data_IF_476137753368
#
_entry.id   IF_476137753368
#
_cell.length_a   1.000
_cell.length_b   1.000
_cell.length_c   1.000
_cell.angle_alpha   90.00
_cell.angle_beta   90.00
_cell.angle_gamma   90.00
#
_symmetry.space_group_name_H-M   'P 1'
#
loop_
_entity.id
_entity.type
_entity.pdbx_description
1 polymer ?
#
# COMPACT_ATOMS: atom_id res chain seq x y z
N UNK A 1 7.80 -3.19 -20.82
CA UNK A 1 6.49 -3.88 -19.47
C UNK A 1 5.37 -3.60 -20.57
N UNK A 2 4.80 -3.43 -21.28
CA UNK A 2 3.72 -3.89 -21.94
C UNK A 2 4.13 -4.69 -23.18
N UNK A 3 5.10 -4.21 -24.27
CA UNK A 3 5.62 -5.01 -25.31
C UNK A 3 5.82 -6.82 -24.69
N UNK A 4 6.78 -6.90 -23.73
CA UNK A 4 6.79 -7.90 -22.93
C UNK A 4 5.75 -8.84 -22.45
N UNK A 5 4.44 -8.21 -21.87
CA UNK A 5 3.49 -8.44 -21.48
C UNK A 5 3.06 -9.37 -22.59
N UNK A 6 2.40 -8.48 -23.57
CA UNK A 6 1.24 -8.92 -24.88
C UNK A 6 2.34 -9.88 -25.23
N UNK A 7 3.58 -10.11 -25.51
CA UNK A 7 4.60 -11.06 -26.34
C UNK A 7 3.81 -12.32 -25.38
N UNK A 8 4.11 -11.95 -23.63
CA UNK A 8 4.08 -13.39 -23.05
C UNK A 8 3.01 -13.91 -23.67
N UNK A 9 1.71 -12.95 -22.98
CA UNK A 9 0.35 -13.51 -24.01
C UNK A 9 0.21 -14.10 -25.46
N UNK A 10 1.20 -13.61 -26.58
CA UNK A 10 0.76 -14.19 -27.76
C UNK A 10 1.56 -15.48 -27.45
N UNK A 11 2.71 -15.69 -26.95
CA UNK A 11 3.37 -17.18 -27.03
C UNK A 11 2.75 -18.29 -25.94
N UNK A 12 0.93 -17.75 -25.17
CA UNK A 12 0.57 -18.46 -24.85
C UNK A 12 0.54 -18.81 -23.28
N UNK A 13 1.98 -17.82 -22.39
CA UNK A 13 2.23 -17.92 -21.06
C UNK A 13 1.29 -17.21 -20.57
N UNK A 14 0.72 -17.88 -19.51
CA UNK A 14 -0.60 -17.54 -18.50
C UNK A 14 -0.14 -16.08 -17.64
N UNK A 15 -0.16 -15.52 -17.72
CA UNK A 15 0.38 -14.39 -16.58
C UNK A 15 -0.40 -14.85 -14.93
N UNK A 16 0.49 -14.60 -14.10
CA UNK A 16 0.66 -15.04 -12.67
C UNK A 16 0.50 -13.77 -11.68
N UNK A 17 0.11 -13.83 -10.22
CA UNK A 17 0.38 -12.60 -9.63
C UNK A 17 1.72 -12.25 -9.49
N UNK A 18 3.02 -12.67 -9.37
CA UNK A 18 4.38 -11.60 -9.71
C UNK A 18 4.46 -10.97 -11.00
N UNK A 19 3.57 -11.71 -11.56
CA UNK A 19 3.20 -10.69 -13.54
C UNK A 19 2.34 -9.54 -13.10
N UNK A 20 1.73 -9.58 -12.62
CA UNK A 20 0.59 -8.49 -12.14
C UNK A 20 1.61 -7.25 -10.75
N UNK A 21 2.21 -7.90 -10.02
CA UNK A 21 3.00 -7.48 -9.05
C UNK A 21 3.81 -6.17 -9.85
N UNK A 22 4.87 -6.69 -10.44
CA UNK A 22 5.77 -6.18 -11.33
C UNK A 22 4.93 -4.94 -12.57
N UNK A 23 4.19 -4.79 -12.97
CA UNK A 23 3.30 -4.27 -13.98
C UNK A 23 2.42 -3.33 -13.02
N UNK A 24 2.06 -3.53 -11.54
CA UNK A 24 1.56 -2.51 -11.01
C UNK A 24 2.79 -1.68 -10.29
N UNK A 25 3.45 -2.40 -9.91
CA UNK A 25 4.73 -1.63 -8.95
C UNK A 25 5.18 -0.47 -10.32
N UNK A 26 5.60 -1.01 -11.54
CA UNK A 26 6.23 -0.26 -12.61
C UNK A 26 5.53 0.73 -13.37
N UNK A 27 3.97 0.82 -12.97
CA UNK A 27 3.68 2.00 -13.67
C UNK A 27 3.58 2.34 -12.70
N UNK A 28 3.10 2.42 -11.31
CA UNK A 28 3.08 3.21 -9.88
C UNK A 28 4.36 4.36 -10.06
N UNK A 29 5.40 3.53 -10.13
CA UNK A 29 6.54 3.88 -10.49
C UNK A 29 7.14 5.41 -11.36
N UNK A 30 6.46 4.96 -12.58
CA UNK A 30 6.04 5.73 -13.63
C UNK A 30 4.87 7.20 -13.66
N UNK A 31 4.19 6.76 -12.44
CA UNK A 31 3.04 7.62 -12.26
C UNK A 31 2.03 7.51 -13.29
N UNK A 32 1.78 6.34 -13.76
CA UNK A 32 0.33 5.80 -15.00
C UNK A 32 0.09 5.31 -14.25
N UNK A 33 -0.87 5.83 -13.00
CA UNK A 33 -1.92 5.21 -12.48
C UNK A 33 -3.11 4.64 -13.16
N UNK A 34 -3.07 5.32 -14.46
CA UNK A 34 -4.81 4.86 -15.02
C UNK A 34 -4.06 3.16 -15.78
N UNK A 35 -3.09 3.18 -15.80
CA UNK A 35 -2.45 2.10 -15.77
C UNK A 35 -2.53 0.75 -14.88
N UNK A 36 -1.70 1.53 -13.69
CA UNK A 36 -2.33 0.64 -12.66
C UNK A 36 -3.68 0.01 -12.26
N UNK A 37 -4.43 0.88 -12.46
CA UNK A 37 -6.23 0.70 -12.69
C UNK A 37 -6.56 -0.45 -13.65
N UNK A 38 -6.36 -0.33 -14.73
CA UNK A 38 -6.18 -1.10 -16.01
C UNK A 38 -5.82 -2.75 -15.38
N UNK A 39 -4.42 -3.21 -14.80
CA UNK A 39 -3.49 -3.68 -14.61
C UNK A 39 -4.53 -4.76 -13.53
N UNK A 40 -5.19 -3.77 -12.41
CA UNK A 40 -5.81 -4.42 -11.31
C UNK A 40 -7.12 -5.28 -11.80
N UNK A 41 -7.78 -4.28 -12.43
CA UNK A 41 -8.79 -4.82 -13.35
C UNK A 41 -8.60 -6.05 -14.12
N UNK A 42 -7.52 -5.89 -15.18
CA UNK A 42 -7.23 -7.33 -15.85
C UNK A 42 -7.06 -8.35 -15.24
N UNK A 43 -6.33 -7.98 -13.46
CA UNK A 43 -6.05 -9.38 -12.72
C UNK A 43 -6.86 -9.79 -12.05
N UNK A 44 -8.23 -9.36 -11.97
CA UNK A 44 -9.50 -9.76 -11.65
C UNK A 44 -10.25 -10.17 -12.45
N UNK A 45 -10.54 -10.11 -13.98
CA UNK A 45 -10.76 -10.77 -15.00
C UNK A 45 -10.63 -11.73 -15.13
N UNK A 46 -8.59 -12.03 -15.03
CA UNK A 46 -8.06 -13.36 -15.12
C UNK A 46 -8.20 -13.63 -13.64
N UNK A 47 -8.84 -13.85 -12.82
CA UNK A 47 -8.92 -14.20 -11.60
C UNK A 47 -7.67 -14.79 -10.64
N UNK A 48 -6.71 -13.73 -11.07
CA UNK A 48 -4.84 -13.65 -10.53
C UNK A 48 -5.62 -13.70 -8.78
N UNK A 49 -4.75 -14.94 -8.18
CA UNK A 49 -5.45 -14.70 -6.49
C UNK A 49 -4.58 -13.30 -6.27
N UNK A 50 -5.37 -12.99 -5.38
CA UNK A 50 -5.24 -11.72 -4.29
C UNK A 50 -4.34 -12.61 -3.24
N UNK A 51 -3.45 -12.19 -2.99
CA UNK A 51 -2.82 -12.62 -1.90
C UNK A 51 -1.28 -11.38 -1.26
N UNK A 52 -0.90 -11.47 -0.56
CA UNK A 52 -0.20 -10.69 0.76
C UNK A 52 0.16 -10.16 -0.39
N UNK A 53 1.16 -10.27 -1.52
CA UNK A 53 2.63 -9.77 -2.64
C UNK A 53 1.10 -8.65 -3.50
N UNK A 54 -0.26 -9.63 -3.96
CA UNK A 54 -1.02 -8.49 -4.64
C UNK A 54 -1.19 -7.19 -3.87
N UNK A 55 -2.00 -7.12 -2.93
CA UNK A 55 -2.56 -6.15 -2.17
C UNK A 55 -0.97 -5.36 -1.76
N UNK A 56 -0.04 -5.93 -1.50
CA UNK A 56 0.85 -4.86 -1.17
C UNK A 56 1.38 -4.05 -2.74
N UNK A 57 1.46 -4.62 -3.42
CA UNK A 57 1.64 -3.78 -4.67
C UNK A 57 0.29 -2.44 -4.89
N UNK A 58 -0.89 -3.15 -4.84
CA UNK A 58 -1.93 -1.77 -4.73
C UNK A 58 -1.41 -1.00 -4.38
N UNK A 59 -1.40 -1.41 -2.37
CA UNK A 59 -1.11 -0.34 -1.78
C UNK A 59 0.15 0.55 -1.55
N UNK A 60 0.82 -0.16 -2.67
CA UNK A 60 2.30 0.53 -2.98
C UNK A 60 2.10 1.62 -4.09
N UNK A 61 1.18 1.28 -4.88
CA UNK A 61 0.70 2.42 -5.84
C UNK A 61 -0.55 3.23 -5.60
N UNK A 62 -1.11 3.16 -4.70
CA UNK A 62 -1.77 4.47 -3.88
C UNK A 62 -1.07 4.97 -3.07
N UNK A 63 -0.12 4.31 -2.05
CA UNK A 63 1.01 5.23 -1.62
C UNK A 63 1.62 6.23 -2.75
N UNK A 64 2.08 5.63 -3.89
CA UNK A 64 2.90 6.53 -4.81
C UNK A 64 1.76 7.69 -5.87
N UNK A 65 0.32 7.13 -5.86
CA UNK A 65 -0.81 8.47 -6.09
C UNK A 65 -1.03 9.10 -4.72
N UNK A 66 -0.60 9.02 -3.36
CA UNK A 66 -1.01 9.66 -2.33
C UNK A 66 -2.23 9.56 -1.85
N UNK A 67 -2.93 8.53 -2.46
CA UNK A 67 -4.87 8.40 -1.93
C UNK A 67 -4.61 7.11 -1.05
N UNK A 68 -4.84 8.44 0.65
CA UNK A 68 -4.92 7.45 1.65
C UNK A 68 -6.09 6.50 1.91
N UNK A 69 -7.12 6.93 1.44
CA UNK A 69 -8.46 6.68 1.25
C UNK A 69 -8.66 5.34 0.42
N UNK A 70 -8.16 5.14 -0.41
CA UNK A 70 -7.77 3.63 -1.17
C UNK A 70 -7.04 2.91 -0.74
N UNK A 71 -6.13 3.21 -0.22
CA UNK A 71 -4.94 2.70 0.72
C UNK A 71 -5.95 2.10 2.19
N UNK A 72 -6.13 2.67 2.59
CA UNK A 72 -7.36 2.21 3.44
C UNK A 72 -8.77 0.81 3.53
N UNK A 73 -8.86 1.47 2.00
CA UNK A 73 -10.08 0.64 1.16
C UNK A 73 -9.40 -0.81 1.02
N UNK A 74 -8.04 -0.47 0.65
CA UNK A 74 -7.41 -1.97 -0.04
C UNK A 74 -6.88 -3.07 1.37
N UNK A 75 -6.43 -1.78 2.32
CA UNK A 75 -6.06 -2.74 3.63
C UNK A 75 -7.34 -3.59 4.44
N UNK A 76 -8.14 -2.91 4.73
CA UNK A 76 -9.45 -3.63 4.82
C UNK A 76 -9.89 -4.60 4.02
N UNK A 77 -9.96 -4.48 2.58
CA UNK A 77 -10.45 -5.44 2.03
C UNK A 77 -9.21 -6.95 2.03
N UNK A 78 -7.98 -6.64 2.45
CA UNK A 78 -6.97 -7.82 2.79
C UNK A 78 -7.39 -8.14 3.83
N UNK A 79 -7.61 -7.81 4.79
CA UNK A 79 -8.07 -8.49 6.23
C UNK A 79 -8.99 -9.15 6.00
N UNK A 80 -10.39 -8.35 5.61
CA UNK A 80 -11.79 -8.90 5.04
C UNK A 80 -11.83 -10.41 4.41
N UNK A 81 -10.11 -10.51 3.31
CA UNK A 81 -10.54 -11.64 2.90
C UNK A 81 -9.15 -12.84 3.62
N UNK A 82 -9.08 -12.85 4.99
CA UNK A 82 -8.19 -13.08 5.54
C UNK A 82 -6.79 -13.21 4.96
N UNK A 83 -6.63 -12.19 4.54
CA UNK A 83 -5.36 -11.82 3.67
C UNK A 83 -4.06 -11.49 4.70
N UNK A 84 -3.02 -12.29 5.62
CA UNK A 84 -2.22 -11.41 6.39
C UNK A 84 -1.38 -10.34 6.19
N UNK A 85 -1.64 -9.13 6.68
CA UNK A 85 -0.76 -7.83 6.26
C UNK A 85 0.94 -8.38 6.99
N UNK A 86 1.79 -8.19 6.11
CA UNK A 86 2.94 -8.04 6.50
C UNK A 86 3.72 -6.75 7.16
N UNK A 87 4.85 -6.59 7.80
CA UNK A 87 5.48 -5.67 8.01
C UNK A 87 5.29 -4.28 7.20
N UNK A 88 6.09 -4.79 5.69
CA UNK A 88 5.46 -4.50 4.81
C UNK A 88 4.42 -3.32 4.31
N UNK A 89 3.41 -4.09 4.51
CA UNK A 89 1.89 -3.21 4.76
C UNK A 89 2.27 -2.23 5.57
N UNK A 90 1.90 -2.46 6.84
CA UNK A 90 2.18 -1.95 7.89
C UNK A 90 3.03 -0.91 7.97
N UNK A 91 4.41 -0.51 7.28
CA UNK A 91 5.00 0.46 6.80
C UNK A 91 4.70 1.17 6.06
N UNK A 92 4.38 0.87 4.67
CA UNK A 92 3.00 1.56 3.84
C UNK A 92 2.18 2.28 4.52
N UNK A 93 0.82 1.94 5.00
CA UNK A 93 0.20 2.20 5.97
C UNK A 93 0.12 3.25 6.73
N UNK A 94 1.39 3.15 7.75
CA UNK A 94 1.45 3.86 8.86
C UNK A 94 2.78 5.73 8.08
N UNK A 95 3.81 4.98 7.15
CA UNK A 95 4.00 6.33 6.36
C UNK A 95 3.34 6.94 5.83
N UNK A 96 1.67 6.39 5.57
CA UNK A 96 0.76 7.45 4.73
C UNK A 96 0.01 8.29 5.59
N UNK A 97 0.11 7.71 6.70
CA UNK A 97 -0.85 8.47 7.92
C UNK A 97 0.21 9.21 8.85
N UNK A 98 1.52 9.45 9.12
CA UNK A 98 2.55 10.39 8.99
C UNK A 98 2.32 11.17 8.53
N UNK A 99 2.25 11.11 6.98
CA UNK A 99 2.65 12.03 6.28
C UNK A 99 1.21 13.07 6.02
N UNK A 100 -0.16 12.75 6.72
CA UNK A 100 -1.47 13.50 7.13
C UNK A 100 -1.59 14.05 8.46
N UNK A 101 -0.52 13.35 9.36
CA UNK A 101 -0.51 14.04 10.85
C UNK A 101 -1.58 13.24 11.46
N UNK A 102 -1.70 11.66 11.22
CA UNK A 102 -2.81 11.31 11.56
C UNK A 102 -2.09 10.00 13.09
N UNK A 103 -1.46 10.99 14.31
CA UNK A 103 -0.90 10.05 14.86
C UNK A 103 -1.12 9.10 15.64
N UNK A 104 -3.01 9.08 16.06
CA UNK A 104 -3.51 8.47 16.61
C UNK A 104 -3.83 6.81 15.70
N UNK A 105 -3.88 7.35 14.42
CA UNK A 105 -3.64 5.88 13.55
C UNK A 105 -2.71 4.95 13.52
N UNK A 106 -1.42 6.25 13.35
CA UNK A 106 -0.63 5.59 13.66
C UNK A 106 0.11 4.05 14.51
N UNK A 107 -0.19 4.98 15.30
CA UNK A 107 -0.28 4.10 17.27
C UNK A 107 -1.27 2.89 17.15
N UNK A 108 -2.43 3.41 16.95
CA UNK A 108 -3.12 2.00 16.67
C UNK A 108 -2.36 0.59 15.57
N UNK A 109 -2.18 1.51 14.70
CA UNK A 109 -1.39 0.05 13.37
C UNK A 109 -0.09 -0.37 14.68
N UNK A 110 0.90 -0.18 14.85
CA UNK A 110 1.86 0.23 15.88
C UNK A 110 1.80 -1.54 16.85
N UNK A 111 0.38 -0.67 17.45
CA UNK A 111 -0.29 -1.64 18.41
C UNK A 111 -0.57 -3.06 17.91
N UNK A 112 -1.04 -2.78 16.94
CA UNK A 112 -1.93 -4.21 16.04
C UNK A 112 -0.65 -4.98 15.22
N UNK A 113 0.26 -4.71 14.54
CA UNK A 113 1.58 -5.15 14.59
C UNK A 113 2.15 -5.59 15.69
N UNK A 114 2.27 -5.18 16.87
CA UNK A 114 3.02 -5.61 18.18
C UNK A 114 2.53 -6.86 18.49
N UNK A 115 0.90 -7.20 18.50
CA UNK A 115 -0.05 -7.88 18.86
C UNK A 115 0.29 -9.15 18.14
N UNK A 116 0.29 -8.97 16.54
CA UNK A 116 0.79 -9.97 15.77
C UNK A 116 2.15 -10.50 15.93
N UNK A 117 2.73 -9.50 15.77
CA UNK A 117 4.27 -9.73 16.17
C UNK A 117 5.41 -10.59 16.82
N UNK A 118 4.41 -10.83 18.00
CA UNK A 118 4.56 -11.90 19.04
C UNK A 118 5.64 -13.15 18.14
N UNK A 119 5.58 -13.18 17.16
CA UNK A 119 6.15 -13.93 16.08
C UNK A 119 6.69 -13.72 15.42
N UNK A 120 7.83 -12.62 14.71
CA UNK A 120 8.42 -12.11 14.18
C UNK A 120 8.57 -10.82 13.53
N UNK A 121 10.18 -9.96 13.76
CA UNK A 121 10.37 -9.29 13.12
C UNK A 121 10.40 -7.87 14.08
N UNK A 122 11.30 -6.97 15.00
CA UNK A 122 11.72 -6.08 15.96
C UNK A 122 11.97 -5.38 14.64
N UNK A 123 12.19 -4.06 15.46
CA UNK A 123 12.97 -2.24 14.57
C UNK A 123 12.43 -1.36 13.45
N UNK A 124 11.68 -0.91 14.06
CA UNK A 124 11.55 0.39 14.18
C UNK A 124 11.83 1.23 14.96
N UNK A 125 13.57 1.90 15.69
CA UNK A 125 13.55 2.85 15.88
C UNK A 125 13.95 4.36 15.39
N UNK A 126 12.91 5.44 16.01
CA UNK A 126 12.94 6.47 16.56
C UNK A 126 13.21 7.20 14.41
N UNK A 127 12.35 8.04 14.21
CA UNK A 127 12.52 8.98 13.18
C UNK A 127 11.58 10.09 14.26
N UNK A 128 12.62 11.17 14.47
CA UNK A 128 11.86 12.36 15.25
C UNK A 128 10.90 13.03 14.90
N UNK A 129 10.02 13.84 15.98
CA UNK A 129 9.76 14.89 16.11
C UNK A 129 10.08 16.31 14.88
N UNK A 130 9.13 16.45 14.19
CA UNK A 130 8.87 17.79 13.56
C UNK A 130 7.14 18.50 14.24
N UNK A 131 6.96 18.52 15.51
CA UNK A 131 6.92 20.42 15.92
C UNK A 131 5.90 21.08 14.54
N UNK A 132 4.45 20.64 15.61
CA UNK A 132 3.56 22.24 15.19
C UNK A 132 3.46 23.06 16.63
N UNK A 133 3.58 24.22 16.37
CA UNK A 133 3.20 25.10 16.99
C UNK A 133 2.07 25.95 16.12
N UNK A 134 0.95 26.77 16.53
CA UNK A 134 -0.25 26.83 17.13
C UNK A 134 -1.44 28.04 16.86
N UNK A 135 -1.99 27.27 16.88
CA UNK A 135 -3.58 28.47 15.85
C UNK A 135 -4.28 28.77 17.55
N UNK A 136 -3.64 29.68 18.38
CA UNK A 136 -4.57 30.37 18.98
C UNK A 136 -3.87 31.58 19.74
N UNK A 137 -4.22 32.85 19.47
CA UNK A 137 -4.17 34.06 20.38
C UNK A 137 -4.44 35.33 19.29
N UNK A 138 -6.33 35.48 19.56
CA UNK A 138 -6.54 36.51 19.52
C UNK A 138 -6.83 37.02 20.27
N UNK A 139 -6.18 37.91 21.51
CA UNK A 139 -7.37 39.43 21.98
C UNK A 139 -6.14 40.41 22.29
N UNK A 140 -6.40 41.82 22.17
CA UNK A 140 -6.20 42.80 22.60
C UNK A 140 -4.91 43.31 23.71
N UNK A 141 -4.34 44.71 22.96
CA UNK A 141 -4.71 45.85 23.28
C UNK A 141 -3.93 46.45 21.76
#
# INVERSE_FOLDING_TARGET
MEYTFDQMRAEGMKADTKTFCCLIRGYANAGLFHKVISSVQLAGRLEIPENTSFFNAVIYACSRAEDLMEMERVFKRMKDKLCQPDCTTYSMMMDAYRKEGMSDKVYDLEQEMQMMAGKTCKEYHDVETDAAPDAEKVLLI
#
